data_IF_814926622412
#
_entry.id   IF_814926622412
#
_cell.length_a   1.000
_cell.length_b   1.000
_cell.length_c   1.000
_cell.angle_alpha   90.00
_cell.angle_beta   90.00
_cell.angle_gamma   90.00
#
_symmetry.space_group_name_H-M   'P 1'
#
loop_
_entity.id
_entity.type
_entity.pdbx_description
1 polymer ?
#
# COMPACT_ATOMS: atom_id res chain seq x y z
N UNK A 1 21.62 -1.64 0.89
CA UNK A 1 22.82 -1.20 2.05
C UNK A 1 21.69 0.60 2.33
N UNK A 2 20.72 0.16 3.55
CA UNK A 2 20.31 1.52 3.82
C UNK A 2 21.18 1.64 5.45
N UNK A 3 21.93 2.79 5.13
CA UNK A 3 22.36 3.58 6.08
C UNK A 3 21.65 3.96 6.57
N UNK A 4 21.59 3.75 8.43
CA UNK A 4 21.24 4.36 8.94
C UNK A 4 21.26 5.60 9.83
N UNK A 5 20.28 6.27 9.02
CA UNK A 5 21.01 7.70 9.23
C UNK A 5 20.78 8.56 10.53
N UNK A 6 21.83 8.53 10.99
CA UNK A 6 22.13 8.92 12.69
C UNK A 6 21.35 10.21 12.86
N UNK A 7 20.31 10.33 13.27
CA UNK A 7 19.47 11.74 13.51
C UNK A 7 20.55 12.36 14.32
N UNK A 8 21.06 13.72 13.67
CA UNK A 8 21.68 14.68 14.53
C UNK A 8 21.17 14.85 15.91
N UNK A 9 21.82 15.31 17.22
CA UNK A 9 21.50 15.51 18.71
C UNK A 9 20.70 16.55 18.47
N UNK A 10 19.51 16.52 19.19
CA UNK A 10 18.68 17.65 19.33
C UNK A 10 19.22 19.02 19.92
N UNK A 11 19.98 19.05 20.32
CA UNK A 11 21.53 20.38 20.71
C UNK A 11 21.87 20.43 19.58
N UNK A 12 22.39 20.06 18.46
CA UNK A 12 22.30 20.88 17.23
C UNK A 12 21.19 20.91 16.35
N UNK A 13 20.36 20.69 16.53
CA UNK A 13 19.22 21.08 15.73
C UNK A 13 18.33 23.07 15.38
N UNK A 14 18.92 23.19 14.03
CA UNK A 14 18.47 24.31 13.28
C UNK A 14 17.13 24.53 13.05
N UNK A 15 16.63 25.70 13.01
CA UNK A 15 15.28 26.19 12.27
C UNK A 15 14.39 24.76 11.48
N UNK A 16 15.05 24.59 10.79
CA UNK A 16 14.72 23.29 9.53
C UNK A 16 14.50 22.42 10.22
N UNK A 17 15.90 21.67 11.08
CA UNK A 17 15.16 20.41 11.75
C UNK A 17 14.17 20.37 12.59
N UNK A 18 14.06 21.25 13.46
CA UNK A 18 13.08 21.78 14.65
C UNK A 18 11.68 21.57 13.83
N UNK A 19 11.53 22.16 12.43
CA UNK A 19 10.37 22.49 11.63
C UNK A 19 10.36 20.96 11.37
N UNK A 20 10.80 19.94 10.65
CA UNK A 20 10.59 18.91 10.21
C UNK A 20 10.20 17.87 11.31
N UNK A 21 10.80 18.33 12.76
CA UNK A 21 10.40 17.11 14.05
C UNK A 21 8.74 17.15 14.11
N UNK A 22 8.41 18.99 14.21
CA UNK A 22 6.97 19.27 14.79
C UNK A 22 6.46 18.63 13.43
N UNK A 23 6.30 19.13 12.16
CA UNK A 23 5.42 18.44 11.14
C UNK A 23 5.27 16.92 11.66
N UNK A 24 6.22 15.95 11.61
CA UNK A 24 6.47 14.55 11.41
C UNK A 24 5.58 14.17 12.52
N UNK A 25 5.45 15.44 13.93
CA UNK A 25 4.56 15.10 15.38
C UNK A 25 3.31 14.84 14.92
N UNK A 26 2.89 15.98 13.89
CA UNK A 26 1.55 16.41 13.50
C UNK A 26 1.04 15.31 12.74
N UNK A 27 2.03 15.15 11.93
CA UNK A 27 1.56 14.18 11.12
C UNK A 27 1.43 12.36 11.70
N UNK A 28 1.93 12.28 12.36
CA UNK A 28 1.93 11.02 13.55
C UNK A 28 0.96 11.21 14.60
N UNK A 29 0.21 12.71 14.51
CA UNK A 29 -0.76 12.55 15.57
C UNK A 29 -2.32 12.31 14.41
N UNK A 30 -2.47 12.98 12.87
CA UNK A 30 -3.08 12.86 12.76
C UNK A 30 -3.74 11.59 11.82
N UNK A 31 -2.42 10.97 11.77
CA UNK A 31 -2.46 9.13 11.69
C UNK A 31 -3.35 8.66 12.35
N UNK A 32 -2.74 8.96 13.99
CA UNK A 32 -3.51 7.70 14.75
C UNK A 32 -4.53 8.11 15.04
N UNK A 33 -5.33 9.39 14.97
CA UNK A 33 -6.79 9.54 15.06
C UNK A 33 -7.45 9.31 13.98
N UNK A 34 -7.12 9.18 12.75
CA UNK A 34 -7.69 8.56 12.00
C UNK A 34 -7.96 7.04 11.43
N UNK A 35 -7.19 6.38 12.09
CA UNK A 35 -7.31 4.67 12.03
C UNK A 35 -7.71 3.92 13.58
N UNK A 36 -8.61 2.94 13.15
CA UNK A 36 -8.79 1.90 13.80
C UNK A 36 -7.88 1.20 15.14
N UNK A 37 -8.38 0.46 15.64
CA UNK A 37 -7.65 0.09 17.14
C UNK A 37 -6.65 -0.90 16.43
N UNK A 38 -7.63 -1.40 15.24
CA UNK A 38 -6.32 -2.61 15.02
C UNK A 38 -5.10 -2.21 14.08
N UNK A 39 -5.59 -1.04 12.91
CA UNK A 39 -4.41 -0.51 12.63
C UNK A 39 -3.66 0.55 13.76
N UNK A 40 -3.96 1.10 14.41
CA UNK A 40 -2.88 1.49 15.78
C UNK A 40 -2.01 0.90 16.15
N UNK A 41 -2.64 -0.43 16.56
CA UNK A 41 -1.69 -1.76 16.98
C UNK A 41 -0.62 -2.15 16.16
N UNK A 42 -0.68 -1.85 14.73
CA UNK A 42 -0.09 -2.09 13.31
C UNK A 42 1.11 -1.05 13.25
N UNK A 43 0.67 -0.06 13.51
CA UNK A 43 1.62 1.49 13.16
C UNK A 43 2.48 2.19 14.38
N UNK A 44 2.15 1.37 15.56
CA UNK A 44 2.28 2.43 16.66
C UNK A 44 3.84 2.39 17.02
N UNK A 45 4.57 1.49 17.09
CA UNK A 45 5.72 1.40 17.05
C UNK A 45 6.34 1.79 15.93
N UNK A 46 6.02 2.87 15.40
CA UNK A 46 6.77 3.10 14.17
C UNK A 46 7.40 4.46 14.54
N UNK A 47 8.67 4.80 13.67
CA UNK A 47 9.47 6.01 14.71
C UNK A 47 9.18 7.32 13.84
N UNK A 48 8.80 6.99 12.67
CA UNK A 48 8.09 8.38 11.72
C UNK A 48 6.65 8.28 10.77
N UNK A 49 5.82 9.53 10.82
CA UNK A 49 5.32 9.49 10.64
C UNK A 49 5.10 8.41 9.06
N UNK A 50 6.28 8.49 8.33
CA UNK A 50 6.36 8.46 7.11
C UNK A 50 6.25 6.43 7.14
N UNK A 51 7.30 5.85 8.30
CA UNK A 51 6.82 4.56 8.50
C UNK A 51 5.74 4.26 8.65
N UNK A 52 5.04 5.01 9.46
CA UNK A 52 3.45 4.64 9.91
C UNK A 52 2.58 4.63 8.16
N UNK A 53 2.74 5.54 7.81
CA UNK A 53 2.10 5.88 6.07
C UNK A 53 2.73 4.68 5.54
N UNK A 54 3.61 3.95 5.34
CA UNK A 54 4.40 3.23 4.14
C UNK A 54 3.87 1.51 4.75
N UNK A 55 3.49 1.63 6.31
CA UNK A 55 2.87 0.28 6.76
C UNK A 55 1.29 -0.06 6.41
N UNK A 56 0.97 1.25 6.27
CA UNK A 56 -0.76 1.10 5.95
C UNK A 56 -0.61 1.23 4.42
N UNK A 57 -0.26 1.32 3.91
CA UNK A 57 0.25 1.41 2.06
C UNK A 57 0.55 -0.07 1.85
N UNK A 58 1.26 -0.54 2.45
CA UNK A 58 1.50 -1.77 2.31
C UNK A 58 0.52 -2.83 2.91
N UNK A 59 -0.37 -2.34 3.80
CA UNK A 59 -1.30 -3.16 4.47
C UNK A 59 -2.53 -3.22 3.70
N UNK A 60 -3.17 -2.13 2.93
CA UNK A 60 -4.02 -2.10 2.28
C UNK A 60 -4.02 -2.52 0.49
N UNK A 61 -3.26 -1.67 0.30
CA UNK A 61 -2.60 -1.74 -1.09
C UNK A 61 -1.67 -3.26 -1.54
N UNK A 62 -0.49 -3.69 -0.49
CA UNK A 62 -0.26 -4.56 -0.88
C UNK A 62 1.36 -4.28 -1.12
N UNK A 63 2.36 -5.22 -1.11
CA UNK A 63 3.43 -4.57 -1.75
C UNK A 63 3.53 -4.65 -2.93
N UNK A 64 4.69 -3.88 -3.65
CA UNK A 64 4.96 -4.16 -5.14
C UNK A 64 4.87 -5.12 -5.64
N UNK A 65 6.00 -6.57 -5.12
CA UNK A 65 5.34 -7.70 -5.42
C UNK A 65 3.82 -7.95 -5.50
N UNK A 66 3.72 -7.99 -4.44
CA UNK A 66 1.87 -8.51 -4.72
C UNK A 66 1.13 -8.26 -5.39
N UNK A 67 1.72 -6.43 -5.90
CA UNK A 67 0.51 -6.03 -7.38
C UNK A 67 0.89 -6.51 -8.03
N UNK A 68 2.49 -6.60 -8.82
CA UNK A 68 3.00 -7.26 -9.79
C UNK A 68 2.51 -8.62 -9.70
N UNK A 69 2.30 -9.55 -9.06
CA UNK A 69 2.34 -11.05 -9.17
C UNK A 69 0.52 -10.95 -9.63
N UNK A 70 -0.12 -10.27 -9.05
CA UNK A 70 -1.62 -10.01 -9.25
C UNK A 70 -1.96 -9.53 -10.91
N UNK A 71 -0.89 -8.69 -11.38
CA UNK A 71 -0.83 -8.58 -13.28
C UNK A 71 -0.54 -9.63 -13.46
N UNK A 72 0.56 -10.51 -12.89
CA UNK A 72 0.47 -11.57 -14.10
C UNK A 72 -0.03 -12.36 -14.13
N UNK A 73 -0.88 -12.74 -12.76
CA UNK A 73 -1.79 -13.61 -12.84
C UNK A 73 -2.82 -13.33 -13.73
N UNK A 74 -3.63 -11.95 -13.17
CA UNK A 74 -4.73 -11.84 -14.02
C UNK A 74 -4.15 -11.38 -15.81
N UNK A 75 -3.14 -11.01 -16.26
CA UNK A 75 -2.92 -11.22 -17.68
C UNK A 75 -2.65 -12.61 -18.01
N UNK A 76 -2.33 -13.51 -17.45
CA UNK A 76 -2.39 -14.98 -17.63
C UNK A 76 -3.57 -15.71 -17.74
N UNK A 77 -4.61 -15.31 -16.92
CA UNK A 77 -5.90 -15.49 -17.15
C UNK A 77 -6.73 -14.93 -18.15
N UNK A 78 -6.21 -13.77 -18.76
CA UNK A 78 -6.86 -13.00 -19.88
C UNK A 78 -6.15 -13.74 -21.16
N UNK A 79 -4.82 -14.41 -21.41
CA UNK A 79 -4.33 -14.84 -22.40
C UNK A 79 -4.40 -16.46 -22.60
N UNK A 80 -5.27 -16.93 -21.35
CA UNK A 80 -5.12 -18.85 -21.50
C UNK A 80 -6.91 -18.58 -21.72
N UNK A 81 -7.56 -17.31 -21.43
CA UNK A 81 -8.83 -17.60 -21.39
C UNK A 81 -9.58 -17.96 -22.85
N UNK A 82 -10.73 -18.84 -22.82
CA UNK A 82 -11.36 -20.12 -23.59
C UNK A 82 -12.49 -20.21 -22.09
N UNK A 83 -13.73 -19.96 -23.59
CA UNK A 83 -15.33 -20.14 -23.38
C UNK A 83 -15.08 -22.11 -22.74
N UNK A 84 -16.12 -22.03 -21.29
CA UNK A 84 -16.19 -24.04 -21.32
C UNK A 84 -17.17 -24.44 -21.72
N UNK A 85 -16.95 -25.62 -21.98
CA UNK A 85 -17.73 -26.58 -22.89
C UNK A 85 -19.25 -26.34 -22.80
N UNK A 86 -19.65 -26.21 -21.16
CA UNK A 86 -21.13 -26.29 -20.67
C UNK A 86 -21.55 -24.96 -19.79
N UNK A 87 -20.44 -23.60 -20.56
CA UNK A 87 -21.11 -22.58 -20.42
C UNK A 87 -21.84 -21.79 -21.16
N UNK A 88 -22.72 -20.98 -20.90
CA UNK A 88 -23.30 -20.19 -21.89
C UNK A 88 -22.89 -18.95 -21.91
N UNK A 89 -23.10 -18.17 -23.28
CA UNK A 89 -22.30 -17.38 -23.31
C UNK A 89 -22.47 -15.66 -22.71
N UNK A 90 -23.70 -15.48 -21.61
CA UNK A 90 -23.66 -14.19 -20.68
C UNK A 90 -22.49 -14.43 -19.45
N UNK A 91 -22.11 -15.85 -18.78
CA UNK A 91 -21.58 -16.31 -17.79
C UNK A 91 -20.15 -16.07 -18.44
N UNK A 92 -19.63 -16.61 -19.75
CA UNK A 92 -18.63 -16.68 -20.29
C UNK A 92 -18.23 -14.83 -20.31
N UNK A 93 -18.77 -14.36 -21.16
CA UNK A 93 -18.98 -12.77 -20.99
C UNK A 93 -18.92 -11.85 -19.81
N UNK A 94 -19.43 -12.68 -18.65
CA UNK A 94 -19.16 -11.68 -17.47
C UNK A 94 -18.05 -11.94 -17.00
N UNK A 95 -17.09 -13.29 -17.40
CA UNK A 95 -15.82 -13.78 -16.29
C UNK A 95 -14.84 -12.70 -17.70
N UNK A 96 -15.04 -13.07 -18.82
CA UNK A 96 -14.17 -12.20 -19.25
C UNK A 96 -14.02 -10.31 -18.93
N UNK A 97 -15.09 -10.10 -18.89
CA UNK A 97 -15.38 -8.82 -18.24
C UNK A 97 -14.60 -8.31 -16.86
N UNK A 98 -14.73 -9.23 -15.94
CA UNK A 98 -14.20 -9.40 -14.76
C UNK A 98 -12.62 -9.25 -14.81
N UNK A 99 -11.87 -10.56 -15.60
CA UNK A 99 -10.62 -10.25 -15.67
C UNK A 99 -10.05 -8.56 -16.37
N UNK A 100 -10.96 -7.91 -17.47
CA UNK A 100 -10.78 -7.23 -18.28
C UNK A 100 -11.13 -6.01 -17.30
N UNK A 101 -11.93 -5.67 -16.41
CA UNK A 101 -11.97 -4.53 -15.59
C UNK A 101 -10.62 -5.07 -14.29
N UNK A 102 -10.89 -6.01 -13.52
CA UNK A 102 -9.55 -6.20 -12.85
C UNK A 102 -8.41 -5.56 -13.14
N UNK A 103 -8.07 -5.78 -14.50
CA UNK A 103 -6.65 -5.38 -15.09
C UNK A 103 -6.69 -3.76 -15.00
N UNK A 104 -8.06 -3.08 -15.40
CA UNK A 104 -8.29 -2.13 -15.64
C UNK A 104 -7.69 -1.06 -14.26
N UNK A 105 -8.47 -1.98 -13.56
CA UNK A 105 -8.34 -1.32 -11.97
C UNK A 105 -7.20 -1.07 -11.30
N UNK A 106 -5.85 -1.60 -11.69
CA UNK A 106 -4.43 -1.99 -11.23
C UNK A 106 -3.69 -0.68 -11.70
#
# INVERSE_FOLDING_TARGET
>A
ESGEIISKPRTRYNGKDRKRVQMNMKAKHIIIWTINSNNFNRVFSCVSAKKMWDRLEVTYEGTNRVKEAKIRMLVHDYEMFTMHKNEDIKTMFTRFTNITNALQAL
#
